data_IF_272774446766
#
_entry.id   IF_272774446766
#
_cell.length_a   1.000
_cell.length_b   1.000
_cell.length_c   1.000
_cell.angle_alpha   90.00
_cell.angle_beta   90.00
_cell.angle_gamma   90.00
#
_symmetry.space_group_name_H-M   'P 1'
#
loop_
_entity.id
_entity.type
_entity.pdbx_description
1 polymer ?
#
# COMPACT_ATOMS: atom_id res chain seq x y z
N UNK A 1 -7.30 32.02 -63.56
CA UNK A 1 -7.87 32.08 -62.44
C UNK A 1 -7.55 30.74 -61.84
N UNK A 2 -6.59 30.90 -60.68
CA UNK A 2 -6.70 29.68 -59.73
C UNK A 2 -6.71 29.99 -58.69
N UNK A 3 -8.21 29.56 -57.70
CA UNK A 3 -8.45 29.88 -56.46
C UNK A 3 -7.15 28.98 -55.87
N UNK A 4 -6.55 29.72 -54.52
CA UNK A 4 -5.97 28.95 -53.74
C UNK A 4 -6.80 28.80 -52.84
N UNK A 5 -7.16 27.39 -52.08
CA UNK A 5 -7.97 27.31 -51.34
C UNK A 5 -6.56 27.23 -49.84
N UNK A 6 -6.70 28.26 -48.89
CA UNK A 6 -6.14 27.96 -47.76
C UNK A 6 -7.00 27.17 -46.51
N UNK A 7 -6.37 26.47 -46.44
CA UNK A 7 -6.41 25.33 -44.97
C UNK A 7 -5.92 25.81 -43.76
N UNK A 8 -7.13 26.70 -43.03
CA UNK A 8 -6.94 27.46 -41.68
C UNK A 8 -7.26 25.55 -40.74
N UNK A 9 -5.34 25.20 -40.24
CA UNK A 9 -5.15 24.69 -39.07
C UNK A 9 -5.85 25.03 -37.72
N UNK A 10 -6.95 24.91 -37.51
CA UNK A 10 -7.56 24.95 -36.00
C UNK A 10 -7.07 24.13 -35.34
N UNK A 11 -5.11 24.40 -34.71
CA UNK A 11 -4.90 23.59 -33.94
C UNK A 11 -5.78 23.56 -32.38
N UNK A 12 -6.33 22.39 -32.39
CA UNK A 12 -7.06 21.93 -30.99
C UNK A 12 -5.56 21.67 -30.05
N UNK A 13 -6.06 23.13 -29.24
CA UNK A 13 -5.34 22.94 -27.89
C UNK A 13 -5.91 21.82 -27.14
N UNK A 14 -5.34 20.47 -27.11
CA UNK A 14 -5.93 19.63 -26.08
C UNK A 14 -5.62 20.16 -25.01
N UNK A 15 -6.60 20.60 -23.71
CA UNK A 15 -6.27 20.68 -22.65
C UNK A 15 -5.52 19.46 -22.32
N UNK A 16 -4.34 19.78 -21.15
CA UNK A 16 -3.80 18.56 -20.77
C UNK A 16 -4.29 17.33 -20.06
N UNK A 17 -4.76 16.33 -20.72
CA UNK A 17 -5.02 15.22 -19.41
C UNK A 17 -4.10 15.34 -18.49
N UNK A 18 -4.10 15.79 -17.30
CA UNK A 18 -3.41 15.47 -15.97
C UNK A 18 -3.38 13.86 -15.98
N UNK A 19 -2.76 13.10 -17.23
CA UNK A 19 -1.76 11.95 -17.00
C UNK A 19 -2.29 10.46 -16.27
N UNK A 20 -3.88 10.52 -15.71
CA UNK A 20 -4.43 9.45 -15.10
C UNK A 20 -5.41 8.53 -15.91
N UNK A 21 -5.41 7.69 -17.04
CA UNK A 21 -6.59 7.31 -17.52
C UNK A 21 -7.33 6.64 -16.67
N UNK A 22 -8.49 6.38 -17.19
CA UNK A 22 -9.29 5.61 -16.51
C UNK A 22 -8.93 4.33 -16.34
N UNK A 23 -8.71 3.45 -15.27
CA UNK A 23 -8.47 2.55 -14.44
C UNK A 23 -9.66 1.36 -14.37
N UNK A 24 -9.79 0.67 -15.24
CA UNK A 24 -11.04 -0.04 -15.01
C UNK A 24 -10.78 -1.39 -13.65
N UNK A 25 -11.94 -1.82 -13.29
CA UNK A 25 -11.87 -2.61 -11.55
C UNK A 25 -10.93 -4.12 -12.03
N UNK A 26 -10.39 -4.61 -12.89
CA UNK A 26 -10.00 -5.83 -13.26
C UNK A 26 -8.43 -5.42 -13.78
N UNK A 27 -8.36 -4.31 -14.58
CA UNK A 27 -6.63 -3.79 -14.50
C UNK A 27 -6.18 -3.27 -13.29
N UNK A 28 -6.99 -3.35 -11.96
CA UNK A 28 -6.50 -2.15 -11.03
C UNK A 28 -5.30 -2.83 -10.19
N UNK A 29 -5.36 -4.36 -9.86
CA UNK A 29 -3.90 -4.86 -9.49
C UNK A 29 -2.57 -4.29 -10.04
N UNK A 30 -3.00 -4.80 -11.53
CA UNK A 30 -1.66 -4.53 -12.66
C UNK A 30 -1.48 -3.15 -12.90
N UNK A 31 -2.33 -2.37 -12.52
CA UNK A 31 -1.77 -0.92 -12.61
C UNK A 31 -0.90 -0.20 -11.71
N UNK A 32 -2.06 -0.64 -10.14
CA UNK A 32 -0.75 -0.45 -9.02
C UNK A 32 0.40 -1.03 -8.83
N UNK A 33 0.36 -2.53 -9.41
CA UNK A 33 1.98 -2.58 -9.45
C UNK A 33 2.66 -1.84 -10.47
N UNK A 34 2.38 -1.66 -11.56
CA UNK A 34 3.34 -1.29 -12.41
C UNK A 34 3.59 0.53 -12.13
N UNK A 35 2.72 1.22 -11.11
CA UNK A 35 3.19 2.82 -10.94
C UNK A 35 3.72 2.48 -9.57
N UNK A 36 3.97 1.27 -8.42
CA UNK A 36 4.74 0.85 -7.54
C UNK A 36 5.78 0.47 -7.80
N UNK A 37 5.89 0.10 -8.83
CA UNK A 37 7.18 -0.73 -9.64
C UNK A 37 8.04 0.69 -9.70
N UNK A 38 7.38 1.33 -10.27
CA UNK A 38 8.05 2.85 -10.85
C UNK A 38 8.76 3.34 -10.11
N UNK A 39 7.74 3.95 -8.76
CA UNK A 39 8.25 4.23 -7.29
C UNK A 39 9.24 3.80 -6.59
N UNK A 40 9.29 2.12 -6.74
CA UNK A 40 10.35 1.50 -6.34
C UNK A 40 11.85 1.61 -6.99
N UNK A 41 11.43 1.70 -8.55
CA UNK A 41 13.06 1.65 -9.40
C UNK A 41 13.28 3.38 -9.25
N UNK A 42 12.33 4.31 -9.13
CA UNK A 42 13.10 5.46 -9.39
C UNK A 42 13.65 5.49 -7.78
N UNK A 43 13.42 5.31 -6.36
CA UNK A 43 13.29 5.43 -5.49
C UNK A 43 14.84 4.52 -5.04
N UNK A 44 15.70 3.65 -5.63
CA UNK A 44 16.34 3.02 -6.01
C UNK A 44 16.41 1.28 -5.03
N UNK A 45 15.23 1.14 -4.83
CA UNK A 45 14.80 0.02 -4.21
C UNK A 45 14.56 -1.59 -4.77
N UNK A 46 14.53 -1.18 -6.30
CA UNK A 46 14.85 -2.54 -6.96
C UNK A 46 15.58 -2.19 -7.90
N UNK A 47 16.11 -2.82 -8.98
CA UNK A 47 17.11 -2.39 -10.61
C UNK A 47 16.29 -1.56 -11.24
N UNK A 48 15.30 -2.31 -11.29
CA UNK A 48 14.44 -1.83 -12.65
C UNK A 48 12.74 -1.93 -12.71
N UNK A 49 12.13 -1.71 -13.38
CA UNK A 49 10.58 -1.96 -13.48
C UNK A 49 10.51 -3.48 -13.91
N UNK A 50 11.28 -4.05 -14.67
CA UNK A 50 10.93 -5.34 -15.12
C UNK A 50 10.98 -6.63 -13.64
N UNK A 51 12.09 -6.38 -13.52
CA UNK A 51 12.48 -7.42 -12.38
C UNK A 51 11.48 -7.31 -11.25
N UNK A 52 10.95 -5.89 -11.05
CA UNK A 52 10.28 -5.49 -9.78
C UNK A 52 8.50 -6.21 -10.27
N UNK A 53 8.16 -6.06 -11.28
CA UNK A 53 6.96 -6.83 -11.67
C UNK A 53 7.20 -8.06 -11.86
N UNK A 54 8.55 -9.21 -11.88
CA UNK A 54 8.51 -10.36 -11.10
C UNK A 54 8.51 -10.79 -9.50
N UNK A 55 8.69 -9.70 -8.77
CA UNK A 55 8.88 -9.74 -7.29
C UNK A 55 7.47 -10.18 -6.20
N UNK A 56 7.46 -10.45 -5.40
CA UNK A 56 6.09 -10.86 -4.77
C UNK A 56 6.06 -9.71 -3.96
N UNK A 57 6.15 -8.14 -4.24
CA UNK A 57 5.87 -7.14 -3.25
C UNK A 57 4.54 -6.90 -2.58
N UNK A 58 3.74 -8.30 -2.44
CA UNK A 58 2.63 -8.22 -1.46
C UNK A 58 1.26 -7.71 -1.73
N UNK A 59 1.27 -7.24 -2.67
CA UNK A 59 -0.22 -6.97 -3.14
C UNK A 59 -0.76 -7.93 -4.11
N UNK A 60 -2.43 -7.44 -3.68
CA UNK A 60 -3.17 -9.23 -4.44
C UNK A 60 -3.17 -8.86 -5.32
N UNK A 61 -3.12 -9.77 -6.18
CA UNK A 61 -3.15 -10.32 -7.88
C UNK A 61 -4.73 -10.04 -8.52
N UNK A 62 -5.50 -10.19 -7.56
CA UNK A 62 -6.93 -9.96 -8.19
C UNK A 62 -7.95 -8.77 -7.25
N UNK A 63 -9.12 -8.29 -7.83
CA UNK A 63 -9.85 -7.22 -6.83
C UNK A 63 -10.85 -8.68 -5.76
N UNK A 64 -11.18 -7.89 -4.70
CA UNK A 64 -11.97 -8.72 -3.64
C UNK A 64 -13.15 -8.93 -4.39
N UNK A 65 -13.77 -9.97 -5.35
CA UNK A 65 -15.33 -10.59 -5.27
C UNK A 65 -16.45 -9.98 -4.70
N UNK A 66 -16.25 -9.50 -3.16
CA UNK A 66 -16.73 -8.88 -2.57
C UNK A 66 -17.41 -7.32 -2.97
N UNK A 67 -15.86 -6.96 -2.96
CA UNK A 67 -16.26 -5.31 -3.92
C UNK A 67 -16.64 -5.08 -5.18
N UNK A 68 -16.96 -6.58 -5.55
CA UNK A 68 -17.29 -6.43 -6.93
C UNK A 68 -18.48 -6.79 -6.97
N UNK A 69 -19.38 -8.04 -6.11
CA UNK A 69 -20.85 -7.95 -6.21
C UNK A 69 -21.09 -6.44 -5.22
N UNK A 70 -20.91 -6.04 -4.41
CA UNK A 70 -21.36 -4.05 -4.05
C UNK A 70 -21.41 -3.79 -4.95
N UNK A 71 -20.43 -3.38 -5.77
CA UNK A 71 -20.57 -2.63 -6.77
C UNK A 71 -21.66 -2.95 -7.62
N UNK A 72 -21.95 -3.79 -8.02
CA UNK A 72 -23.02 -4.73 -9.41
C UNK A 72 -24.20 -4.50 -8.24
N UNK A 73 -24.08 -4.18 -6.84
CA UNK A 73 -25.96 -4.56 -6.67
C UNK A 73 -26.08 -2.84 -5.92
N UNK A 74 -25.15 -1.55 -6.33
CA UNK A 74 -25.23 -0.33 -6.49
C UNK A 74 -25.08 0.02 -5.06
N UNK A 75 -24.53 -0.97 -4.20
CA UNK A 75 -24.01 -0.05 -2.76
C UNK A 75 -22.64 0.46 -2.51
N UNK A 76 -21.83 -0.06 -3.62
CA UNK A 76 -20.31 1.10 -4.12
C UNK A 76 -20.57 1.74 -5.17
N UNK A 77 -20.62 2.59 -5.44
CA UNK A 77 -20.12 3.16 -6.81
C UNK A 77 -18.62 3.20 -6.92
N UNK A 78 -18.45 2.83 -8.35
CA UNK A 78 -16.69 2.72 -8.65
C UNK A 78 -16.58 3.86 -9.33
N UNK A 79 -15.57 4.62 -9.18
CA UNK A 79 -15.20 5.78 -10.26
C UNK A 79 -13.95 5.55 -10.94
N UNK A 80 -13.24 4.97 -12.54
CA UNK A 80 -12.22 4.63 -12.87
C UNK A 80 -11.48 5.51 -12.92
N UNK A 81 -11.72 6.80 -13.19
CA UNK A 81 -10.89 8.17 -13.58
C UNK A 81 -10.66 8.89 -12.42
N UNK A 82 -11.23 8.76 -11.34
CA UNK A 82 -10.64 8.82 -9.61
C UNK A 82 -9.31 7.91 -9.30
N UNK A 83 -9.62 6.25 -9.72
CA UNK A 83 -8.27 5.17 -9.56
C UNK A 83 -7.51 5.24 -10.56
N UNK A 84 -8.11 5.76 -11.57
CA UNK A 84 -6.18 6.33 -12.31
C UNK A 84 -5.84 7.37 -11.72
N UNK A 85 -5.92 8.33 -11.20
CA UNK A 85 -5.39 9.45 -10.90
C UNK A 85 -4.65 9.07 -9.74
N UNK A 86 -5.33 8.46 -8.50
CA UNK A 86 -4.77 8.38 -7.85
C UNK A 86 -3.68 6.70 -7.91
N UNK A 87 -3.81 5.96 -8.53
CA UNK A 87 -2.42 5.00 -9.05
C UNK A 87 -1.50 5.82 -9.83
N UNK A 88 -1.59 6.60 -10.44
CA UNK A 88 -0.96 7.36 -11.52
C UNK A 88 0.44 8.28 -10.14
N UNK A 89 -0.41 8.89 -8.94
CA UNK A 89 0.06 9.56 -8.25
C UNK A 89 1.45 8.50 -7.40
N UNK A 90 1.07 7.17 -7.09
CA UNK A 90 2.10 6.06 -6.31
C UNK A 90 3.27 6.63 -7.05
N UNK A 91 3.36 6.33 -8.95
CA UNK A 91 5.14 6.30 -9.38
C UNK A 91 5.35 7.78 -8.89
N UNK A 92 4.80 8.88 -8.39
CA UNK A 92 5.16 10.18 -8.74
C UNK A 92 5.43 10.37 -7.02
N UNK A 93 5.14 9.60 -5.97
CA UNK A 93 5.81 10.03 -4.22
C UNK A 93 6.52 10.26 -4.45
N UNK A 94 7.83 10.99 -3.35
CA UNK A 94 9.04 11.64 -3.20
C UNK A 94 9.28 10.42 -2.47
N UNK A 95 10.88 10.47 -2.57
CA UNK A 95 11.87 9.20 -1.85
C UNK A 95 11.67 9.16 -1.05
N UNK A 96 11.75 10.45 -0.40
CA UNK A 96 12.03 11.28 1.11
C UNK A 96 10.58 11.06 1.51
N UNK A 97 10.81 9.96 2.96
CA UNK A 97 9.61 9.54 3.50
C UNK A 97 8.92 10.75 4.40
N UNK A 98 9.80 11.60 4.55
CA UNK A 98 9.28 12.47 5.58
C UNK A 98 8.49 14.06 4.73
N UNK A 99 8.39 13.59 3.36
CA UNK A 99 8.13 14.88 2.33
C UNK A 99 6.36 14.90 3.00
N UNK A 100 5.61 15.21 2.48
CA UNK A 100 4.13 15.72 2.35
C UNK A 100 3.77 14.51 1.29
N UNK A 101 3.92 14.48 0.26
CA UNK A 101 3.67 13.22 -0.42
C UNK A 101 3.41 11.68 -0.47
N UNK A 102 4.77 11.58 0.51
CA UNK A 102 4.88 10.14 0.95
C UNK A 102 4.06 9.96 1.92
N UNK A 103 3.43 11.25 2.93
CA UNK A 103 2.49 10.68 4.28
C UNK A 103 1.43 10.78 4.00
N UNK A 104 0.69 11.82 3.00
CA UNK A 104 -0.72 11.99 2.46
C UNK A 104 -1.13 10.86 1.10
N UNK A 105 -0.11 9.99 0.71
CA UNK A 105 -0.54 9.10 -0.04
C UNK A 105 -1.98 8.41 -0.36
N UNK A 106 -2.97 8.62 -1.29
CA UNK A 106 -3.90 7.98 -0.84
C UNK A 106 -5.14 8.80 0.07
N UNK A 107 -4.98 10.28 -0.01
CA UNK A 107 -6.09 10.80 0.47
C UNK A 107 -7.20 11.46 -0.59
N UNK A 108 -6.61 12.58 -0.55
CA UNK A 108 -8.03 13.18 -1.49
C UNK A 108 -7.86 12.50 -2.57
N UNK A 109 -6.44 12.46 -3.86
CA UNK A 109 -6.83 11.77 -4.91
C UNK A 109 -7.49 10.11 -5.12
N UNK A 110 -7.13 9.57 -4.21
CA UNK A 110 -8.08 8.12 -3.70
C UNK A 110 -9.14 8.57 -3.68
N UNK A 111 -9.63 9.72 -2.75
CA UNK A 111 -11.16 9.73 -2.67
C UNK A 111 -12.11 9.82 -3.39
N UNK A 112 -12.93 8.98 -3.31
CA UNK A 112 -14.54 8.62 -4.19
C UNK A 112 -14.03 7.95 -5.26
N UNK A 113 -13.25 7.08 -5.62
CA UNK A 113 -12.55 5.89 -6.84
C UNK A 113 -13.84 4.87 -6.16
N UNK A 114 -13.92 4.61 -4.63
CA UNK A 114 -14.85 3.47 -4.25
C UNK A 114 -15.05 4.53 -3.19
N UNK A 115 -16.43 4.57 -2.99
CA UNK A 115 -17.86 5.32 -2.12
C UNK A 115 -18.62 4.54 -2.28
N UNK A 116 -18.98 3.89 -0.94
CA UNK A 116 -20.33 3.56 -0.19
C UNK A 116 -21.62 4.56 -1.09
N UNK A 117 -22.73 3.97 -0.99
CA UNK A 117 -24.33 4.51 -1.13
C UNK A 117 -24.84 3.97 0.04
N UNK A 118 -25.28 3.06 0.51
CA UNK A 118 -26.04 3.09 2.10
C UNK A 118 -25.93 3.83 2.89
N UNK A 119 -27.32 4.48 3.34
CA UNK A 119 -27.53 5.15 4.21
C UNK A 119 -27.22 4.39 5.79
N UNK A 120 -27.27 5.49 6.81
CA UNK A 120 -27.40 5.07 8.12
C UNK A 120 -28.83 4.56 8.24
N UNK A 121 -28.65 3.02 9.18
CA UNK A 121 -29.99 1.88 8.99
C UNK A 121 -30.08 0.89 8.06
N UNK A 122 -29.51 1.50 6.58
CA UNK A 122 -29.40 0.85 5.69
C UNK A 122 -28.81 -0.86 5.88
N UNK A 123 -29.07 -2.07 5.48
CA UNK A 123 -28.20 -2.93 5.32
C UNK A 123 -26.85 -3.15 4.76
N UNK A 124 -25.64 -3.67 5.38
CA UNK A 124 -24.68 -3.64 4.67
C UNK A 124 -23.96 -5.04 5.39
N UNK A 125 -23.00 -5.14 4.80
CA UNK A 125 -21.81 -6.73 4.77
C UNK A 125 -20.71 -6.45 5.10
N UNK A 126 -19.76 -5.04 4.77
CA UNK A 126 -18.30 -4.48 4.80
C UNK A 126 -18.91 -2.98 4.87
N UNK A 127 -17.85 -2.09 5.87
CA UNK A 127 -17.26 -1.10 5.67
C UNK A 127 -17.46 0.21 4.93
N UNK A 128 -16.93 -0.33 3.73
CA UNK A 128 -17.21 0.26 2.31
C UNK A 128 -18.34 0.87 1.92
N UNK A 129 -19.49 -0.32 1.98
CA UNK A 129 -20.62 0.01 1.49
C UNK A 129 -21.39 0.67 2.07
N UNK A 130 -20.84 1.75 3.38
CA UNK A 130 -21.86 2.38 4.13
C UNK A 130 -21.06 3.99 3.43
N UNK A 131 -22.23 4.95 3.53
CA UNK A 131 -21.83 6.32 3.58
C UNK A 131 -20.98 6.85 5.09
N UNK A 132 -21.19 6.00 5.90
CA UNK A 132 -20.97 6.70 7.13
C UNK A 132 -19.07 5.53 7.23
N UNK A 133 -18.65 5.17 6.41
CA UNK A 133 -17.84 4.08 6.43
C UNK A 133 -17.33 3.27 7.96
N UNK A 134 -19.05 2.77 8.11
CA UNK A 134 -19.25 1.75 9.67
C UNK A 134 -20.40 0.95 9.16
N UNK A 135 -20.32 -0.02 9.48
CA UNK A 135 -21.20 -1.17 9.37
C UNK A 135 -20.94 -2.12 10.46
N UNK A 136 -21.92 -1.96 11.19
CA UNK A 136 -21.76 -2.82 12.84
C UNK A 136 -22.49 -4.24 12.63
N UNK A 137 -21.93 -5.00 12.43
CA UNK A 137 -22.00 -6.69 12.14
C UNK A 137 -22.18 -7.56 13.49
N UNK A 138 -23.09 -7.92 13.68
CA UNK A 138 -23.31 -8.46 14.76
C UNK A 138 -22.46 -10.03 14.80
N UNK A 139 -22.18 -10.34 16.20
CA UNK A 139 -20.93 -11.61 15.94
C UNK A 139 -22.31 -12.74 15.26
N UNK A 140 -21.40 -13.26 14.31
CA UNK A 140 -22.48 -14.42 13.47
C UNK A 140 -21.49 -15.58 13.43
N UNK A 141 -21.79 -16.69 13.50
CA UNK A 141 -21.28 -18.04 12.97
C UNK A 141 -20.88 -18.04 11.69
N UNK A 142 -22.04 -17.56 10.78
CA UNK A 142 -21.96 -17.92 8.99
C UNK A 142 -20.72 -16.99 8.59
N UNK A 143 -20.40 -17.38 7.61
CA UNK A 143 -19.75 -16.74 6.69
C UNK A 143 -19.89 -15.43 6.54
N UNK A 144 -21.35 -15.11 5.98
CA UNK A 144 -21.87 -14.06 5.44
C UNK A 144 -23.07 -13.52 6.39
N UNK A 145 -22.35 -12.49 7.13
CA UNK A 145 -23.21 -11.26 8.27
C UNK A 145 -23.58 -10.29 7.90
N UNK A 146 -24.69 -10.02 8.00
CA UNK A 146 -25.34 -8.80 6.94
C UNK A 146 -25.86 -8.02 9.03
N UNK A 147 -24.63 -6.08 8.79
CA UNK A 147 -24.86 -5.41 9.40
C UNK A 147 -25.74 -4.88 8.82
N UNK A 148 -25.38 -3.44 10.01
CA UNK A 148 -26.97 -2.14 9.43
C UNK A 148 -25.22 -1.08 9.73
N UNK A 149 -25.28 0.11 8.47
CA UNK A 149 -24.64 0.77 8.64
C UNK A 149 -25.47 2.05 9.81
N UNK A 150 -23.74 2.10 10.74
CA UNK A 150 -24.23 3.10 11.77
C UNK A 150 -23.39 4.03 11.61
N UNK A 151 -23.92 5.34 12.53
CA UNK A 151 -22.96 6.64 12.28
C UNK A 151 -23.38 7.43 11.78
N UNK A 152 -22.83 8.77 10.94
CA UNK A 152 -23.53 9.71 9.95
C UNK A 152 -22.54 9.72 8.84
N UNK A 153 -23.04 10.23 7.24
CA UNK A 153 -22.21 10.16 6.37
C UNK A 153 -21.05 11.15 6.54
N UNK A 154 -19.99 10.35 6.07
CA UNK A 154 -18.74 11.47 6.62
C UNK A 154 -18.46 12.19 5.33
N UNK A 155 -18.02 13.67 5.56
CA UNK A 155 -17.79 14.76 4.60
C UNK A 155 -17.00 13.91 3.74
N UNK A 156 -16.53 14.38 2.63
CA UNK A 156 -14.75 14.33 1.80
C UNK A 156 -13.85 14.35 2.78
N UNK A 157 -12.46 14.18 2.79
CA UNK A 157 -11.41 14.48 3.12
C UNK A 157 -10.84 15.82 2.02
N UNK A 158 -10.28 16.82 2.56
CA UNK A 158 -9.21 16.98 3.84
C UNK A 158 -9.94 17.00 4.88
N UNK A 159 -10.05 16.49 6.34
CA UNK A 159 -10.99 17.01 7.58
C UNK A 159 -9.99 18.30 7.62
N UNK A 160 -10.47 19.24 8.64
CA UNK A 160 -9.86 20.21 9.59
C UNK A 160 -9.46 19.16 11.23
N UNK A 161 -8.29 19.84 11.36
CA UNK A 161 -8.40 19.37 13.15
C UNK A 161 -9.37 19.79 13.73
N UNK A 162 -10.01 18.39 14.49
CA UNK A 162 -10.60 17.95 15.27
C UNK A 162 -11.38 17.09 14.57
N UNK A 163 -11.74 17.21 13.79
CA UNK A 163 -12.45 15.69 12.56
C UNK A 163 -11.61 14.74 12.86
N UNK A 164 -12.61 13.62 13.40
CA UNK A 164 -12.68 12.25 13.08
C UNK A 164 -11.83 11.86 11.81
N UNK A 165 -10.78 10.87 11.62
CA UNK A 165 -10.19 10.41 11.17
C UNK A 165 -9.92 8.89 11.03
N UNK A 166 -9.26 8.07 9.90
CA UNK A 166 -9.08 7.33 10.04
C UNK A 166 -7.39 6.69 9.76
N UNK A 167 -7.23 7.70 8.94
CA UNK A 167 -5.71 7.76 8.41
C UNK A 167 -5.13 9.43 8.48
N UNK A 168 -3.59 9.32 8.54
CA UNK A 168 -2.97 10.46 8.05
C UNK A 168 -3.72 11.17 6.83
N UNK A 169 -3.17 10.49 5.76
CA UNK A 169 -4.06 11.02 4.62
C UNK A 169 -5.15 11.22 4.40
N UNK A 170 -6.35 11.40 5.42
CA UNK A 170 -7.73 12.24 5.68
C UNK A 170 -7.76 13.27 5.88
N UNK A 171 -6.51 14.02 6.33
CA UNK A 171 -6.26 15.22 7.34
C UNK A 171 -6.23 15.93 6.24
N UNK A 172 -5.92 17.33 6.20
CA UNK A 172 -5.75 18.52 5.74
C UNK A 172 -4.46 18.30 6.25
N UNK A 173 -3.35 19.18 5.01
CA UNK A 173 -1.93 19.44 5.24
C UNK A 173 -1.70 20.39 6.54
N UNK A 174 -0.42 19.54 7.24
CA UNK A 174 -0.15 20.05 8.40
C UNK A 174 -0.70 19.78 9.82
N UNK A 175 -1.50 18.54 9.10
CA UNK A 175 -2.52 18.04 10.26
C UNK A 175 -2.10 16.23 10.17
N UNK A 176 -2.52 15.44 11.58
CA UNK A 176 -2.21 13.95 11.22
C UNK A 176 -2.91 12.89 12.03
N UNK A 177 -3.42 12.36 11.92
CA UNK A 177 -4.56 11.49 12.63
C UNK A 177 -3.36 11.04 13.74
N UNK A 178 -4.76 11.35 14.86
CA UNK A 178 -3.83 10.58 16.19
C UNK A 178 -4.50 9.52 16.23
N UNK A 179 -3.80 8.57 16.45
CA UNK A 179 -4.33 6.94 16.29
C UNK A 179 -4.57 6.24 17.94
N UNK A 180 -4.42 7.40 18.73
CA UNK A 180 -5.18 6.85 19.87
C UNK A 180 -6.45 7.79 20.08
N UNK A 181 -6.56 9.29 19.53
CA UNK A 181 -7.83 9.79 19.80
C UNK A 181 -8.88 9.55 18.39
N UNK A 182 -8.06 9.11 17.26
CA UNK A 182 -8.86 8.94 16.00
C UNK A 182 -9.12 10.73 15.43
N UNK A 183 -8.61 11.58 15.63
CA UNK A 183 -9.17 12.86 15.33
C UNK A 183 -7.58 13.42 14.54
N UNK A 184 -7.99 14.24 13.70
CA UNK A 184 -7.13 15.14 12.83
C UNK A 184 -6.45 15.93 13.99
N UNK A 185 -5.12 15.80 13.97
CA UNK A 185 -4.54 16.95 15.13
C UNK A 185 -3.35 17.44 14.20
N UNK A 186 -2.79 18.59 14.95
CA UNK A 186 -2.01 19.40 14.08
C UNK A 186 -0.31 18.83 14.12
N UNK A 187 -0.20 18.78 13.09
CA UNK A 187 1.88 18.56 13.52
C UNK A 187 2.41 19.07 14.71
N UNK A 188 2.88 18.23 15.64
CA UNK A 188 4.07 18.92 16.68
C UNK A 188 5.19 19.45 16.13
N UNK A 189 5.41 20.67 17.12
CA UNK A 189 6.90 21.23 16.48
C UNK A 189 8.27 20.67 16.57
N UNK A 190 9.66 21.10 16.00
CA UNK A 190 10.66 20.62 16.08
C UNK A 190 10.95 20.36 17.13
N UNK A 191 11.73 19.55 17.22
CA UNK A 191 12.05 18.66 19.07
C UNK A 191 11.44 18.16 20.00
N UNK A 192 9.83 18.01 19.67
CA UNK A 192 8.80 17.88 20.78
C UNK A 192 8.89 15.83 20.68
N UNK A 193 8.27 15.75 21.85
CA UNK A 193 8.30 14.24 21.74
C UNK A 193 7.09 13.53 20.75
N UNK A 194 7.71 12.34 20.05
CA UNK A 194 6.81 11.86 18.89
C UNK A 194 6.48 10.52 19.03
N UNK A 195 5.48 10.02 18.86
CA UNK A 195 5.54 8.11 18.44
C UNK A 195 5.92 7.84 17.32
N UNK A 196 5.39 8.70 16.21
CA UNK A 196 5.40 8.19 14.67
C UNK A 196 5.90 9.60 13.88
N UNK A 197 6.60 9.23 12.48
CA UNK A 197 7.03 9.90 11.85
C UNK A 197 5.77 11.08 11.45
N UNK A 198 4.89 10.74 10.82
CA UNK A 198 3.36 11.17 10.98
C UNK A 198 2.83 12.69 11.86
N UNK A 199 3.60 12.45 13.12
CA UNK A 199 2.63 13.55 13.92
C UNK A 199 4.26 14.91 13.66
N UNK A 200 5.71 14.48 13.18
CA UNK A 200 6.33 15.40 13.23
C UNK A 200 5.80 16.56 11.46
N UNK A 201 6.37 17.77 11.62
CA UNK A 201 6.50 18.95 10.31
C UNK A 201 7.14 18.05 9.31
N UNK A 202 6.61 18.30 7.63
CA UNK A 202 7.16 17.40 6.71
C UNK A 202 8.68 18.03 6.65
N UNK A 203 9.41 17.46 5.79
CA UNK A 203 11.15 16.93 6.07
C UNK A 203 11.62 16.64 7.69
N UNK A 204 10.82 16.33 8.54
CA UNK A 204 11.69 15.69 9.66
C UNK A 204 10.35 14.74 9.83
N UNK A 205 11.15 13.63 10.59
CA UNK A 205 11.33 12.23 11.24
C UNK A 205 10.75 12.18 12.90
N UNK A 206 10.46 11.31 13.18
CA UNK A 206 10.15 11.08 14.31
C UNK A 206 11.29 9.78 14.88
N UNK A 207 12.55 10.44 15.24
CA UNK A 207 13.80 9.34 15.63
C UNK A 207 14.31 10.18 17.14
N UNK A 208 14.86 8.87 18.00
CA UNK A 208 15.36 8.76 18.93
C UNK A 208 15.48 7.41 19.60
N UNK A 209 15.58 6.90 20.86
CA UNK A 209 15.71 6.15 21.98
C UNK A 209 14.00 5.99 21.60
N UNK A 210 13.53 4.63 22.11
CA UNK A 210 12.45 4.22 22.40
C UNK A 210 12.11 4.94 24.00
N UNK A 211 10.98 5.83 23.49
CA UNK A 211 10.65 6.80 24.68
C UNK A 211 11.19 8.26 24.74
N UNK A 212 11.90 8.66 23.94
CA UNK A 212 12.79 9.87 24.20
C UNK A 212 12.77 9.90 22.59
N UNK A 213 12.04 9.71 21.81
CA UNK A 213 11.90 10.23 20.04
C UNK A 213 11.32 11.51 19.80
N UNK A 214 11.85 12.02 19.25
CA UNK A 214 11.90 13.84 19.24
C UNK A 214 11.86 14.17 17.62
N UNK A 215 11.01 15.42 17.63
CA UNK A 215 10.85 15.10 15.56
C UNK A 215 11.90 16.38 15.40
N UNK A 216 12.71 15.26 14.56
CA UNK A 216 14.00 16.11 13.80
C UNK A 216 14.35 15.93 12.19
N UNK A 217 15.15 16.41 12.02
CA UNK A 217 15.12 16.04 10.42
C UNK A 217 15.98 14.91 10.38
N UNK A 218 15.93 13.45 9.67
CA UNK A 218 16.32 12.47 9.90
C UNK A 218 17.73 12.49 8.39
N UNK A 219 18.87 11.83 9.00
CA UNK A 219 20.07 12.10 8.40
C UNK A 219 19.48 11.41 6.83
N UNK A 220 21.07 11.70 5.29
CA UNK A 220 20.63 11.56 4.15
C UNK A 220 22.04 10.11 3.92
N UNK A 221 22.22 9.78 2.60
CA UNK A 221 22.94 8.46 2.59
C UNK A 221 24.79 9.07 2.95
N UNK A 222 25.18 8.93 3.09
CA UNK A 222 26.72 9.74 3.72
C UNK A 222 26.96 10.11 5.20
N UNK A 223 25.53 10.27 5.67
CA UNK A 223 25.38 11.29 7.00
C UNK A 223 25.19 10.67 8.56
N UNK A 224 25.59 10.95 9.13
CA UNK A 224 25.52 9.57 10.58
C UNK A 224 24.17 9.27 11.09
N UNK A 225 23.54 8.47 11.76
CA UNK A 225 22.22 8.24 11.84
C UNK A 225 22.51 7.11 13.25
N UNK A 226 22.42 7.86 14.24
CA UNK A 226 22.95 7.58 15.52
C UNK A 226 21.01 7.29 15.75
N UNK A 227 20.35 6.84 15.81
CA UNK A 227 18.97 6.45 15.71
C UNK A 227 18.52 5.72 14.85
N UNK A 228 19.36 5.17 13.79
CA UNK A 228 19.04 3.74 13.18
C UNK A 228 18.19 4.12 11.68
N UNK A 229 17.86 5.88 11.75
CA UNK A 229 16.75 5.97 10.65
C UNK A 229 17.74 6.53 9.84
N UNK A 230 17.03 6.59 8.22
CA UNK A 230 17.99 7.51 7.30
C UNK A 230 16.31 7.99 6.81
N UNK A 231 16.58 8.74 5.72
CA UNK A 231 15.23 9.60 5.13
C UNK A 231 15.01 8.86 3.92
N UNK A 232 15.35 8.78 3.54
CA UNK A 232 15.04 8.14 1.92
C UNK A 232 14.66 6.79 2.08
N UNK A 233 13.44 6.47 0.97
CA UNK A 233 13.21 4.99 0.74
C UNK A 233 14.47 4.67 0.13
N UNK A 234 14.82 3.15 -0.08
CA UNK A 234 15.46 2.60 -0.06
C UNK A 234 17.12 2.94 0.63
N UNK A 235 17.09 3.56 1.46
CA UNK A 235 18.72 3.77 2.51
C UNK A 235 18.13 2.87 3.81
N UNK A 236 19.01 2.60 4.41
CA UNK A 236 19.13 1.77 5.71
C UNK A 236 20.42 2.42 6.47
N UNK A 237 20.58 2.37 8.27
CA UNK A 237 21.07 2.58 8.74
C UNK A 237 22.31 1.71 8.71
N UNK A 238 23.88 1.56 8.64
CA UNK A 238 24.37 0.50 8.47
C UNK A 238 25.23 0.19 9.96
N UNK A 239 25.79 -0.23 10.07
CA UNK A 239 25.94 -1.18 11.49
C UNK A 239 27.52 -0.04 12.18
N UNK A 240 27.83 0.99 11.12
CA UNK A 240 28.61 1.82 11.14
C UNK A 240 28.04 3.29 11.77
N UNK A 241 26.86 2.93 11.86
CA UNK A 241 25.97 4.35 12.03
C UNK A 241 25.99 5.43 11.16
N UNK A 242 26.09 4.99 9.86
CA UNK A 242 26.22 5.56 8.52
C UNK A 242 24.95 5.54 7.66
N UNK A 243 24.10 5.98 7.30
CA UNK A 243 23.01 5.86 6.49
C UNK A 243 23.88 5.88 4.86
N UNK A 244 23.32 4.32 4.47
CA UNK A 244 23.90 3.99 3.03
C UNK A 244 22.33 3.20 1.67
N UNK A 245 22.51 3.85 0.92
CA UNK A 245 21.56 2.74 -0.12
C UNK A 245 21.55 1.16 0.42
N UNK A 246 20.57 0.77 -0.05
CA UNK A 246 19.99 -0.52 0.35
C UNK A 246 20.97 -1.29 -1.08
N UNK A 247 21.13 -2.25 -0.83
CA UNK A 247 21.87 -2.97 -1.64
C UNK A 247 21.19 -3.70 -2.69
N UNK A 248 21.15 -4.07 -4.03
CA UNK A 248 20.63 -4.35 -5.15
C UNK A 248 21.03 -5.93 -5.63
N UNK A 249 20.88 -6.47 -6.15
CA UNK A 249 21.14 -8.02 -6.58
C UNK A 249 22.85 -7.73 -6.94
N UNK A 250 23.34 -8.72 -6.62
CA UNK A 250 24.94 -8.74 -7.12
C UNK A 250 25.85 -7.74 -6.21
N UNK A 251 24.91 -6.45 -4.97
CA UNK A 251 25.80 -6.05 -4.33
C UNK A 251 26.42 -7.15 -3.37
N UNK A 252 27.43 -6.14 -2.56
CA UNK A 252 27.96 -7.11 -1.54
C UNK A 252 27.28 -6.33 -0.32
N UNK A 253 27.05 -7.61 0.70
CA UNK A 253 26.06 -7.78 2.05
C UNK A 253 27.01 -8.32 3.45
N UNK A 254 26.68 -8.13 4.49
CA UNK A 254 26.84 -9.23 5.77
C UNK A 254 25.84 -9.59 6.10
N UNK A 255 24.84 -9.02 6.12
CA UNK A 255 23.35 -9.45 6.37
C UNK A 255 22.46 -8.83 5.54
N UNK A 256 20.92 -9.77 5.61
CA UNK A 256 20.02 -9.28 4.42
C UNK A 256 19.36 -7.80 4.58
N UNK A 257 19.70 -7.36 6.25
CA UNK A 257 19.47 -5.58 6.07
C UNK A 257 20.33 -4.88 5.21
N UNK A 258 20.86 -5.35 5.09
CA UNK A 258 22.33 -4.49 4.36
C UNK A 258 21.49 -4.53 2.68
N UNK A 259 20.83 -5.53 2.21
CA UNK A 259 19.76 -5.64 1.07
C UNK A 259 18.58 -5.13 1.34
N UNK A 260 17.98 -4.55 0.08
CA UNK A 260 16.70 -4.21 0.02
C UNK A 260 15.49 -4.83 0.04
N UNK A 261 14.60 -4.67 0.87
CA UNK A 261 13.67 -5.27 1.32
C UNK A 261 12.88 -6.67 0.75
N UNK A 262 13.15 -6.57 -0.69
CA UNK A 262 12.92 -7.74 -1.13
C UNK A 262 14.01 -8.60 -1.97
N UNK A 263 15.10 -8.38 -1.33
CA UNK A 263 16.41 -9.51 -1.58
C UNK A 263 16.78 -9.68 0.08
N UNK A 264 17.69 -11.15 -0.43
CA UNK A 264 18.35 -11.57 1.15
C UNK A 264 19.99 -11.57 0.37
N UNK A 265 20.31 -11.80 1.53
CA UNK A 265 22.07 -11.66 1.37
C UNK A 265 22.45 -13.03 1.76
N UNK A 266 22.81 -13.62 0.84
CA UNK A 266 23.12 -15.03 0.11
C UNK A 266 24.24 -15.70 0.83
N UNK A 267 24.48 -16.86 0.63
CA UNK A 267 25.26 -17.60 1.10
C UNK A 267 27.21 -17.19 0.62
N UNK A 268 27.09 -16.23 -0.74
CA UNK A 268 28.56 -15.70 -1.21
C UNK A 268 28.51 -14.35 -0.88
N UNK A 269 27.64 -13.83 0.40
CA UNK A 269 27.50 -12.34 1.09
C UNK A 269 27.53 -11.11 -0.28
N UNK A 270 26.19 -11.84 -1.35
CA UNK A 270 26.24 -10.47 -2.08
C UNK A 270 24.20 -10.75 -2.21
N UNK A 271 23.57 -9.62 -1.95
CA UNK A 271 22.45 -9.50 -2.36
C UNK A 271 21.17 -10.47 -3.68
N UNK A 272 20.62 -11.01 -2.72
CA UNK A 272 20.17 -12.23 -4.22
C UNK A 272 18.72 -12.37 -4.42
N UNK A 273 17.96 -12.52 -5.21
CA UNK A 273 16.67 -12.88 -4.89
C UNK A 273 16.26 -14.11 -3.89
N UNK A 274 15.00 -13.91 -3.50
CA UNK A 274 14.76 -14.82 -2.29
C UNK A 274 14.95 -16.24 -3.38
N UNK A 275 14.26 -17.19 -2.21
CA UNK A 275 14.03 -18.82 -3.25
C UNK A 275 13.01 -18.73 -4.20
N UNK A 276 13.10 -19.05 -5.13
CA UNK A 276 12.36 -19.81 -6.51
C UNK A 276 11.18 -20.89 -5.83
N UNK A 277 10.11 -21.29 -6.81
CA UNK A 277 9.30 -21.81 -6.40
C UNK A 277 10.02 -23.19 -6.88
N UNK A 278 10.04 -24.26 -5.57
CA UNK A 278 10.66 -25.48 -5.55
C UNK A 278 12.29 -25.54 -5.01
N UNK A 279 12.52 -24.28 -4.59
CA UNK A 279 13.76 -24.12 -4.13
C UNK A 279 13.61 -23.76 -2.51
N UNK A 280 14.37 -24.40 -1.60
CA UNK A 280 14.42 -24.09 0.16
C UNK A 280 14.61 -22.40 0.52
N UNK A 281 13.30 -22.10 0.88
CA UNK A 281 12.75 -20.91 1.85
C UNK A 281 13.79 -21.33 3.40
N UNK A 282 14.23 -21.92 3.61
CA UNK A 282 14.66 -22.86 5.59
C UNK A 282 15.57 -21.32 5.93
N UNK A 283 16.50 -20.60 4.87
CA UNK A 283 17.50 -19.54 5.71
C UNK A 283 16.52 -18.11 5.92
N UNK A 284 15.85 -17.44 4.88
CA UNK A 284 15.15 -16.94 4.76
C UNK A 284 13.58 -16.07 4.78
N UNK A 285 12.34 -17.62 4.74
CA UNK A 285 11.64 -17.52 4.72
C UNK A 285 10.73 -16.81 3.74
N UNK A 286 11.54 -16.86 2.78
CA UNK A 286 11.00 -15.77 1.62
C UNK A 286 11.20 -16.37 0.11
N UNK A 287 10.10 -15.83 -0.42
CA UNK A 287 10.12 -16.55 -2.19
C UNK A 287 10.11 -15.12 -2.83
N UNK A 288 10.59 -15.90 -3.81
CA UNK A 288 11.37 -14.95 -4.77
C UNK A 288 9.94 -13.83 -5.85
N UNK A 289 9.26 -14.97 -6.42
CA UNK A 289 8.36 -15.27 -7.26
C UNK A 289 6.73 -14.51 -6.65
N UNK A 290 6.44 -13.81 -7.30
CA UNK A 290 5.20 -13.68 -7.31
C UNK A 290 3.98 -14.56 -7.18
N UNK A 291 3.39 -14.57 -6.29
CA UNK A 291 2.22 -15.48 -5.52
C UNK A 291 2.82 -16.64 -5.07
N UNK A 292 4.03 -16.67 -4.90
CA UNK A 292 4.65 -17.47 -4.15
C UNK A 292 4.66 -17.02 -2.28
N UNK A 293 4.74 -18.85 -1.69
CA UNK A 293 4.81 -18.91 -0.08
C UNK A 293 5.64 -19.79 0.24
N UNK A 294 6.59 -19.01 1.75
CA UNK A 294 7.48 -20.12 2.05
C UNK A 294 6.58 -21.16 3.09
N UNK A 295 6.47 -22.79 2.36
CA UNK A 295 5.96 -23.28 3.50
C UNK A 295 6.64 -23.85 4.40
N UNK A 296 5.75 -23.20 5.83
CA UNK A 296 6.33 -23.45 6.95
C UNK A 296 6.73 -25.18 7.30
N UNK A 297 6.06 -26.15 7.05
CA UNK A 297 6.58 -27.56 7.29
C UNK A 297 7.42 -28.22 6.57
N UNK A 298 7.40 -27.77 5.19
CA UNK A 298 8.39 -28.80 4.26
C UNK A 298 9.75 -27.12 4.02
N UNK A 299 9.54 -26.24 4.40
CA UNK A 299 10.78 -25.13 4.05
C UNK A 299 10.80 -24.70 2.70
N UNK A 300 10.38 -25.02 1.67
CA UNK A 300 10.12 -24.99 0.24
C UNK A 300 9.56 -23.78 -0.22
N UNK A 301 9.53 -23.24 -1.03
CA UNK A 301 8.46 -22.45 -2.00
C UNK A 301 7.78 -23.03 -3.03
N UNK A 302 6.29 -22.56 -2.56
CA UNK A 302 5.30 -22.65 -3.23
C UNK A 302 4.53 -21.94 -3.72
N UNK A 303 4.02 -22.34 -5.12
CA UNK A 303 2.34 -21.91 -5.46
C UNK A 303 1.59 -21.35 -4.54
N UNK A 304 0.46 -20.60 -4.55
CA UNK A 304 -0.81 -20.27 -4.06
C UNK A 304 -1.90 -21.86 -4.07
N UNK A 305 -2.20 -21.80 -3.05
CA UNK A 305 -2.75 -22.96 -3.14
C UNK A 305 -4.52 -22.87 -3.97
N UNK A 306 -4.90 -23.46 -4.86
CA UNK A 306 -6.07 -23.28 -5.50
C UNK A 306 -7.31 -23.77 -4.32
N UNK A 307 -8.16 -23.50 -4.33
CA UNK A 307 -9.56 -23.98 -3.82
C UNK A 307 -10.15 -25.71 -3.17
N UNK A 308 -10.20 -25.70 -2.01
CA UNK A 308 -10.51 -27.04 -1.45
C UNK A 308 -9.11 -27.32 -1.27
N UNK A 309 -7.72 -26.91 -1.43
CA UNK A 309 -6.60 -27.32 -1.07
C UNK A 309 -6.44 -26.76 0.43
N UNK A 310 -5.79 -27.87 1.56
CA UNK A 310 -5.40 -27.29 2.54
C UNK A 310 -4.45 -25.86 2.57
N UNK A 311 -4.96 -25.24 4.22
CA UNK A 311 -3.52 -24.14 4.26
C UNK A 311 -4.07 -24.16 5.78
N UNK A 312 -2.78 -23.18 6.14
CA UNK A 312 -2.54 -22.81 7.32
C UNK A 312 -2.98 -21.17 7.85
N UNK A 313 -2.92 -20.40 6.25
CA UNK A 313 -3.32 -19.01 6.72
C UNK A 313 -3.57 -18.27 5.12
N UNK A 314 -4.39 -17.61 5.07
CA UNK A 314 -5.29 -16.76 4.27
C UNK A 314 -4.32 -16.03 2.65
N UNK A 315 -3.16 -16.04 3.25
CA UNK A 315 -1.44 -15.91 2.07
C UNK A 315 -1.30 -17.05 1.38
N UNK A 316 -1.82 -18.27 1.48
CA UNK A 316 -1.28 -19.66 1.11
C UNK A 316 -2.03 -20.03 -0.04
N UNK A 317 -3.38 -19.13 0.16
CA UNK A 317 -4.54 -19.24 -0.83
C UNK A 317 -4.85 -18.41 -2.34
N UNK A 318 -5.15 -18.81 -3.59
CA UNK A 318 -5.45 -17.93 -4.61
C UNK A 318 -6.44 -17.48 -3.82
N UNK A 319 -7.50 -17.45 -3.58
CA UNK A 319 -8.58 -17.13 -3.00
C UNK A 319 -8.51 -16.01 -1.98
N UNK A 320 -6.77 -15.86 -1.43
CA UNK A 320 -6.32 -15.22 -0.03
C UNK A 320 -7.41 -16.02 1.05
N UNK A 321 -8.56 -16.69 1.28
CA UNK A 321 -9.43 -16.87 2.42
C UNK A 321 -8.74 -18.88 2.45
N UNK A 322 -8.52 -18.32 3.76
CA UNK A 322 -8.35 -20.10 4.12
C UNK A 322 -9.15 -20.22 5.86
N UNK A 323 -10.30 -21.03 5.54
CA UNK A 323 -11.31 -21.34 6.39
C UNK A 323 -11.31 -22.60 7.02
N UNK A 324 -12.14 -22.84 8.10
CA UNK A 324 -11.72 -24.18 8.53
C UNK A 324 -11.69 -24.39 10.00
N UNK A 325 -11.31 -25.52 10.68
CA UNK A 325 -11.13 -25.65 11.96
C UNK A 325 -9.44 -25.76 12.01
N UNK A 326 -8.65 -25.28 12.87
CA UNK A 326 -7.07 -25.75 13.32
C UNK A 326 -7.16 -27.59 13.04
N UNK A 327 -6.04 -27.65 11.87
CA UNK A 327 -5.74 -28.82 11.51
C UNK A 327 -6.51 -29.45 10.47
N UNK A 328 -7.58 -28.34 9.86
CA UNK A 328 -8.31 -28.88 8.80
C UNK A 328 -9.21 -27.92 8.09
N UNK A 329 -8.26 -26.92 7.69
CA UNK A 329 -8.49 -25.40 7.11
C UNK A 329 -8.11 -25.64 5.62
N UNK A 330 -9.11 -25.42 5.08
CA UNK A 330 -8.78 -25.34 3.50
C UNK A 330 -8.51 -23.84 2.71
N UNK A 331 -8.54 -23.72 1.65
CA UNK A 331 -8.44 -22.70 0.66
C UNK A 331 -9.93 -23.02 0.27
N UNK A 332 -10.73 -21.71 0.51
CA UNK A 332 -12.13 -21.46 -0.32
C UNK A 332 -12.15 -20.16 -0.75
N UNK A 333 -12.82 -20.10 -2.31
CA UNK A 333 -13.91 -18.76 -2.25
C UNK A 333 -14.31 -17.89 -1.22
N UNK A 334 -13.81 -16.86 -1.15
CA UNK A 334 -14.49 -15.98 -0.19
C UNK A 334 -15.95 -15.94 -0.36
N UNK A 335 -16.72 -16.04 0.85
CA UNK A 335 -18.14 -15.91 0.28
C UNK A 335 -18.69 -14.61 0.27
N UNK A 336 -19.24 -14.65 -1.04
CA UNK A 336 -19.67 -13.09 -1.65
C UNK A 336 -21.04 -12.22 -0.51
N UNK A 337 -20.84 -11.87 0.44
CA UNK A 337 -21.54 -11.17 1.27
C UNK A 337 -22.17 -9.67 0.47
N UNK A 338 -23.57 -10.14 0.47
CA UNK A 338 -24.35 -8.62 -0.21
C UNK A 338 -25.41 -8.39 0.41
#
# INVERSE_FOLDING_TARGET
>A
MRAAFLLVFVGLVACGDDGGGSVSLDDAPSVFRAEYCRYLTRCGVVPDEAECAGLNIGFGSHVDPSLRAAIDAGKIKFNSAILGRCYHQIGSISCDRTDESARQFGGIACYGAILGTVDTGGQCAVDTECLSKMCDVPACPDACCQGTCIGVAVAPPPYQIGVACQTTSDCESGAYCDSTTDVCTALKPAGATCTSTNECPYGMGCAGLTGTRTCKTLPVVGEACPDGQCRDAGTYCTAAKACAKVGLPGDACATNGDCSSFYVCDGTQHCAQGAHEGESCAVNARCADYGNFCDNATKICKGLQPDGATCTSSSQCESVFCTGTTGAMICQVEPICI
#
